data_IF_808530660772
#
_entry.id   IF_808530660772
#
_cell.length_a   1.000
_cell.length_b   1.000
_cell.length_c   1.000
_cell.angle_alpha   90.00
_cell.angle_beta   90.00
_cell.angle_gamma   90.00
#
_symmetry.space_group_name_H-M   'P 1'
#
loop_
_entity.id
_entity.type
_entity.pdbx_description
1 polymer ?
#
# COMPACT_ATOMS: atom_id res chain seq x y z
N UNK A 1 -14.25 -32.50 16.93
CA UNK A 1 -13.25 -32.22 16.22
C UNK A 1 -13.41 -30.84 15.94
N UNK A 2 -12.23 -30.37 16.81
CA UNK A 2 -12.06 -28.80 16.79
C UNK A 2 -10.94 -28.53 15.32
N UNK A 3 -12.02 -27.38 14.83
CA UNK A 3 -11.46 -27.17 13.38
C UNK A 3 -10.33 -26.27 13.76
N UNK A 4 -9.29 -26.97 13.27
CA UNK A 4 -7.58 -26.08 13.25
C UNK A 4 -7.77 -25.05 12.40
N UNK A 5 -7.76 -23.60 12.94
CA UNK A 5 -7.49 -22.31 12.18
C UNK A 5 -6.06 -22.74 11.18
N UNK A 6 -6.03 -22.66 10.08
CA UNK A 6 -5.06 -22.51 9.13
C UNK A 6 -4.21 -21.35 9.90
N UNK A 7 -2.86 -21.83 10.07
CA UNK A 7 -2.16 -21.39 10.48
C UNK A 7 -1.72 -19.51 9.49
N UNK A 8 -2.04 -18.63 10.46
CA UNK A 8 -1.63 -17.39 9.74
C UNK A 8 -0.58 -17.32 9.19
N UNK A 9 0.00 -17.00 8.29
CA UNK A 9 1.37 -16.80 7.81
C UNK A 9 1.85 -15.55 8.03
N UNK A 10 3.20 -15.24 8.70
CA UNK A 10 3.69 -14.08 9.58
C UNK A 10 4.43 -13.30 8.72
N UNK A 11 5.36 -14.10 7.39
CA UNK A 11 5.75 -13.77 6.61
C UNK A 11 5.65 -12.53 5.41
N UNK A 12 5.51 -11.69 4.83
CA UNK A 12 5.33 -10.91 4.60
C UNK A 12 6.20 -10.81 3.23
N UNK A 13 6.10 -11.57 2.92
CA UNK A 13 6.46 -12.20 1.11
C UNK A 13 5.34 -12.09 0.49
N UNK A 14 5.50 -11.77 -0.74
CA UNK A 14 4.62 -11.45 -1.95
C UNK A 14 3.97 -13.62 -2.39
N UNK A 15 2.86 -13.42 -2.29
CA UNK A 15 2.88 -14.96 -3.03
C UNK A 15 2.99 -14.73 -4.12
N UNK A 16 3.56 -15.62 -5.56
CA UNK A 16 3.23 -15.41 -6.65
C UNK A 16 1.91 -16.05 -7.50
N UNK A 17 1.86 -14.71 -8.18
CA UNK A 17 0.85 -14.87 -8.88
C UNK A 17 0.83 -16.36 -10.21
N UNK A 18 0.21 -17.14 -9.73
CA UNK A 18 0.14 -18.14 -10.90
C UNK A 18 0.42 -17.76 -12.27
N UNK A 19 1.35 -18.39 -13.26
CA UNK A 19 1.61 -18.11 -14.48
C UNK A 19 2.03 -16.56 -15.11
N UNK A 20 2.27 -15.49 -13.71
CA UNK A 20 3.01 -14.66 -14.41
C UNK A 20 4.02 -14.62 -14.03
N UNK A 21 5.21 -13.93 -15.31
CA UNK A 21 6.32 -13.69 -15.29
C UNK A 21 6.47 -12.18 -15.29
N UNK A 22 7.48 -11.29 -14.31
CA UNK A 22 7.30 -10.00 -13.98
C UNK A 22 8.20 -9.75 -15.60
N UNK A 23 7.87 -8.46 -16.51
CA UNK A 23 8.51 -8.40 -17.38
C UNK A 23 9.77 -7.31 -17.58
N UNK A 24 10.86 -7.67 -18.54
CA UNK A 24 12.35 -7.35 -18.45
C UNK A 24 11.88 -5.40 -18.07
N UNK A 25 12.77 -5.15 -17.04
CA UNK A 25 12.82 -3.95 -17.01
C UNK A 25 13.44 -3.10 -17.52
N UNK A 26 12.41 -1.72 -18.27
CA UNK A 26 12.84 -0.49 -19.17
C UNK A 26 13.18 0.89 -18.18
N UNK A 27 13.95 1.71 -18.58
CA UNK A 27 14.05 2.57 -17.95
C UNK A 27 13.39 3.65 -18.72
N UNK A 28 12.88 4.98 -18.26
CA UNK A 28 11.89 6.01 -19.16
C UNK A 28 12.02 6.26 -20.03
N UNK A 29 13.69 6.06 -20.54
CA UNK A 29 14.40 6.84 -22.12
C UNK A 29 14.08 5.79 -22.77
N UNK A 30 14.15 4.36 -22.28
CA UNK A 30 14.02 2.85 -23.13
C UNK A 30 12.46 3.11 -24.10
N UNK A 31 11.87 3.29 -22.51
CA UNK A 31 10.27 3.25 -22.97
C UNK A 31 10.05 4.85 -23.90
N UNK A 32 10.06 5.58 -23.97
CA UNK A 32 10.44 6.83 -24.66
C UNK A 32 10.98 6.73 -25.87
N UNK A 33 11.58 5.61 -26.29
CA UNK A 33 12.34 5.84 -27.45
C UNK A 33 11.75 4.79 -28.38
N UNK A 34 11.44 3.28 -27.19
CA UNK A 34 10.66 2.64 -27.92
C UNK A 34 9.50 2.88 -29.30
N UNK A 35 9.44 2.74 -30.86
CA UNK A 35 8.25 2.83 -31.48
C UNK A 35 8.08 4.52 -31.41
N UNK A 36 9.25 5.40 -31.42
CA UNK A 36 9.32 6.97 -31.56
C UNK A 36 8.29 7.11 -32.57
N UNK A 37 8.62 6.70 -33.68
CA UNK A 37 8.01 7.01 -34.89
C UNK A 37 6.66 6.81 -35.21
N UNK A 38 5.77 6.37 -34.27
CA UNK A 38 4.17 6.07 -34.00
C UNK A 38 4.01 7.02 -33.13
N UNK A 39 2.64 7.79 -34.08
CA UNK A 39 2.18 9.09 -33.67
C UNK A 39 1.33 8.51 -31.99
N UNK A 40 0.82 7.13 -32.40
CA UNK A 40 -0.65 7.29 -31.14
C UNK A 40 0.19 6.42 -30.43
N UNK A 41 1.42 5.52 -30.09
CA UNK A 41 2.00 4.94 -28.80
C UNK A 41 2.76 6.07 -28.57
N UNK A 42 3.16 7.07 -29.15
CA UNK A 42 3.86 8.47 -29.02
C UNK A 42 3.33 9.27 -27.34
N UNK A 43 1.77 9.99 -28.40
CA UNK A 43 1.16 10.47 -27.35
C UNK A 43 0.15 9.72 -26.30
N UNK A 44 0.36 7.97 -26.32
CA UNK A 44 -0.17 7.29 -24.98
C UNK A 44 1.05 7.75 -23.94
N UNK A 45 2.40 7.35 -24.55
CA UNK A 45 3.03 7.63 -23.38
C UNK A 45 3.42 8.96 -22.92
N UNK A 46 3.02 10.00 -23.36
CA UNK A 46 3.12 11.54 -22.69
C UNK A 46 1.77 10.96 -22.22
N UNK A 47 0.62 10.87 -22.27
CA UNK A 47 -0.27 10.39 -21.33
C UNK A 47 -0.05 9.99 -19.97
N UNK A 48 0.95 8.80 -20.40
CA UNK A 48 1.21 8.07 -19.10
C UNK A 48 2.30 8.87 -18.23
N UNK A 49 2.88 10.22 -18.35
CA UNK A 49 4.25 11.10 -18.24
C UNK A 49 5.70 10.78 -18.40
N UNK A 50 5.66 9.76 -19.80
CA UNK A 50 6.78 8.92 -19.95
C UNK A 50 7.26 9.88 -21.63
N UNK A 51 8.06 10.93 -21.38
CA UNK A 51 8.18 11.52 -22.45
C UNK A 51 9.79 11.45 -22.78
N UNK A 52 9.78 11.44 -24.02
CA UNK A 52 11.62 11.79 -24.82
C UNK A 52 11.62 13.19 -24.36
N UNK A 53 11.97 13.66 -23.03
CA UNK A 53 12.58 14.80 -22.78
C UNK A 53 12.06 15.64 -21.48
N UNK A 54 11.19 14.77 -20.50
CA UNK A 54 10.65 15.25 -19.61
C UNK A 54 11.77 15.73 -18.28
N UNK A 55 11.73 16.56 -17.45
CA UNK A 55 12.88 16.85 -16.52
C UNK A 55 13.59 15.72 -16.25
N UNK A 56 14.86 15.52 -16.50
CA UNK A 56 15.58 13.98 -15.71
C UNK A 56 14.98 14.18 -14.38
N UNK A 57 14.38 12.94 -13.74
CA UNK A 57 14.33 12.86 -12.65
C UNK A 57 14.95 12.95 -12.05
N UNK A 58 14.94 13.85 -10.38
CA UNK A 58 16.04 14.12 -9.40
C UNK A 58 16.61 13.15 -8.95
N UNK A 59 18.06 12.63 -9.12
CA UNK A 59 18.35 11.51 -8.75
C UNK A 59 18.78 11.34 -7.21
N UNK A 60 18.46 12.01 -6.33
CA UNK A 60 18.05 12.40 -4.79
C UNK A 60 16.37 12.28 -4.73
N UNK A 61 15.86 12.29 -5.20
CA UNK A 61 14.34 11.74 -4.91
C UNK A 61 14.37 10.79 -4.55
N UNK A 62 13.07 9.69 -3.72
CA UNK A 62 12.78 9.01 -3.41
C UNK A 62 12.50 8.01 -5.08
N UNK A 63 12.52 7.04 -5.09
CA UNK A 63 11.63 6.26 -6.51
C UNK A 63 10.15 6.07 -6.05
N UNK A 64 9.57 5.96 -4.85
CA UNK A 64 7.98 5.83 -3.61
C UNK A 64 8.31 6.30 -2.69
N UNK A 65 7.41 7.28 -2.58
CA UNK A 65 7.59 7.77 -0.96
C UNK A 65 6.08 7.91 -0.59
N UNK A 66 5.56 6.97 0.22
CA UNK A 66 4.24 6.89 1.12
C UNK A 66 3.91 7.96 1.76
N UNK A 67 2.97 9.08 1.61
CA UNK A 67 2.63 9.84 2.70
C UNK A 67 1.44 9.62 3.49
N UNK A 68 0.83 9.01 3.24
CA UNK A 68 -0.28 8.40 3.86
C UNK A 68 -0.84 7.27 4.03
N UNK A 69 -1.59 6.49 5.03
CA UNK A 69 -2.55 5.06 4.80
C UNK A 69 -3.53 5.69 5.69
N UNK A 70 -4.76 5.21 5.62
CA UNK A 70 -6.13 5.77 5.96
C UNK A 70 -6.65 4.26 5.69
N UNK A 71 -7.74 4.49 6.76
CA UNK A 71 -9.52 3.52 6.97
C UNK A 71 -10.61 4.54 6.51
N UNK A 72 -11.20 4.88 5.44
CA UNK A 72 -12.31 5.32 5.34
C UNK A 72 -13.35 4.41 5.25
N UNK A 73 -14.37 5.25 5.39
CA UNK A 73 -15.61 4.79 6.05
C UNK A 73 -17.04 6.59 6.28
N UNK A 74 -18.05 6.07 5.70
CA UNK A 74 -19.21 6.94 6.16
C UNK A 74 -19.39 6.95 7.66
N UNK A 75 -18.96 5.39 8.36
CA UNK A 75 -19.36 5.67 9.93
C UNK A 75 -18.01 5.94 10.96
N UNK A 76 -17.65 6.38 9.84
CA UNK A 76 -16.00 7.55 10.82
C UNK A 76 -17.04 8.98 10.64
N UNK A 77 -16.38 9.60 11.97
CA UNK A 77 -17.29 10.65 12.21
C UNK A 77 -15.92 11.93 11.28
N UNK A 78 -15.04 11.82 11.18
CA UNK A 78 -13.89 12.85 10.11
C UNK A 78 -14.08 11.62 8.57
N UNK A 79 -14.61 11.01 8.45
CA UNK A 79 -14.65 10.26 6.99
C UNK A 79 -13.21 9.33 6.77
N UNK A 80 -12.26 9.36 7.95
CA UNK A 80 -10.89 8.88 7.92
C UNK A 80 -10.42 8.67 9.19
N UNK A 81 -9.78 7.78 9.47
CA UNK A 81 -8.85 7.66 10.64
C UNK A 81 -7.57 6.75 9.90
N UNK A 82 -5.97 7.53 10.29
CA UNK A 82 -5.56 6.61 9.34
C UNK A 82 -3.56 7.28 10.22
N UNK A 83 -2.62 7.20 9.65
CA UNK A 83 -1.26 7.79 9.98
C UNK A 83 -0.90 8.59 8.59
N UNK A 84 -0.12 9.92 8.74
CA UNK A 84 0.71 10.00 8.17
C UNK A 84 2.27 10.05 8.50
N UNK A 85 2.49 9.01 7.43
CA UNK A 85 3.98 8.44 7.13
C UNK A 85 4.64 9.71 6.83
N UNK A 86 4.51 10.49 6.00
CA UNK A 86 5.30 12.00 5.79
C UNK A 86 5.61 12.83 6.88
N UNK A 87 4.73 12.46 8.19
CA UNK A 87 4.98 13.29 9.45
C UNK A 87 6.06 12.58 10.27
N UNK A 88 7.14 13.36 10.63
CA UNK A 88 7.95 12.82 11.72
C UNK A 88 6.99 12.62 12.88
N UNK A 89 7.33 11.47 13.74
CA UNK A 89 6.75 11.17 14.57
C UNK A 89 5.02 10.96 14.98
N UNK A 90 4.22 10.74 13.76
CA UNK A 90 3.16 10.10 13.95
C UNK A 90 3.17 8.62 13.79
N UNK A 91 4.26 8.07 13.51
CA UNK A 91 4.08 6.37 13.91
C UNK A 91 4.44 6.19 15.35
N UNK A 92 5.06 6.67 16.05
CA UNK A 92 5.42 6.87 17.39
C UNK A 92 4.49 7.07 18.03
N UNK A 93 3.21 7.92 17.82
CA UNK A 93 2.16 8.69 18.03
C UNK A 93 1.44 7.26 18.01
N UNK A 94 0.77 6.79 16.72
CA UNK A 94 0.07 5.49 16.94
C UNK A 94 0.86 4.14 17.46
N UNK A 95 2.12 4.27 17.67
CA UNK A 95 2.44 2.80 18.68
C UNK A 95 2.10 3.28 20.43
N UNK A 96 2.23 4.01 20.52
CA UNK A 96 2.06 4.67 22.19
C UNK A 96 0.31 4.71 22.12
N UNK A 97 -0.29 5.45 21.48
CA UNK A 97 -1.59 5.77 20.89
C UNK A 97 -2.39 5.20 19.83
N UNK A 98 -2.92 3.71 20.03
CA UNK A 98 -3.32 3.13 18.88
C UNK A 98 -4.73 3.55 18.58
N UNK A 99 -4.85 3.48 16.99
CA UNK A 99 -5.94 4.04 16.26
C UNK A 99 -7.33 3.24 16.77
N UNK A 100 -8.08 3.46 17.01
CA UNK A 100 -9.58 3.58 17.54
C UNK A 100 -10.63 2.99 16.24
N UNK A 101 -10.83 1.97 15.59
CA UNK A 101 -11.48 1.24 14.42
C UNK A 101 -12.44 0.84 15.03
N UNK A 102 -14.14 1.88 14.82
CA UNK A 102 -15.21 1.10 15.20
C UNK A 102 -15.40 -0.16 15.27
N UNK A 103 -16.01 -1.37 15.05
CA UNK A 103 -15.79 -2.58 14.83
C UNK A 103 -17.47 -2.76 14.09
N UNK A 104 -17.05 -3.80 12.77
CA UNK A 104 -18.30 -4.19 12.41
C UNK A 104 -18.79 -2.93 11.05
N UNK A 105 -18.30 -2.41 10.98
CA UNK A 105 -18.18 -0.96 10.17
C UNK A 105 -17.07 -1.57 8.50
N UNK A 106 -18.04 -1.30 6.93
CA UNK A 106 -17.22 -1.23 6.15
C UNK A 106 -16.64 0.17 6.11
N UNK A 107 -15.08 -0.72 5.68
CA UNK A 107 -14.19 0.19 4.91
C UNK A 107 -13.23 0.19 4.18
N UNK A 108 -12.88 1.19 3.69
CA UNK A 108 -11.91 1.17 2.27
C UNK A 108 -10.42 1.33 2.82
N UNK A 109 -9.39 0.98 2.43
CA UNK A 109 -8.25 0.96 3.14
C UNK A 109 -7.75 2.36 1.92
N UNK A 110 -6.88 3.32 2.06
CA UNK A 110 -6.53 4.09 0.95
C UNK A 110 -5.16 4.25 1.29
N UNK A 111 -4.54 4.69 0.30
CA UNK A 111 -2.75 5.20 0.43
C UNK A 111 -2.44 6.05 -0.48
N UNK A 112 -2.06 7.32 -0.16
CA UNK A 112 -1.59 8.25 -0.81
C UNK A 112 -0.40 8.15 -0.83
N UNK A 113 0.43 8.45 -2.26
CA UNK A 113 2.19 8.16 -2.18
C UNK A 113 2.65 9.04 -3.98
N UNK A 114 3.92 9.49 -3.84
CA UNK A 114 4.52 9.53 -4.94
C UNK A 114 5.23 9.06 -5.74
N UNK A 115 5.46 8.34 -6.50
CA UNK A 115 6.43 8.18 -7.40
C UNK A 115 7.34 9.30 -8.03
N UNK A 116 8.78 9.12 -8.23
CA UNK A 116 9.66 10.00 -8.66
C UNK A 116 10.52 9.59 -9.54
N UNK A 117 11.13 8.20 -9.38
CA UNK A 117 12.49 8.62 -10.22
C UNK A 117 12.30 7.46 -11.77
N UNK A 118 11.32 6.69 -11.49
CA UNK A 118 10.92 6.10 -12.71
C UNK A 118 9.48 4.97 -12.55
N UNK A 119 9.38 3.90 -13.68
CA UNK A 119 8.48 3.70 -13.59
C UNK A 119 8.12 2.36 -12.64
N UNK A 120 7.32 2.16 -11.89
CA UNK A 120 7.17 0.88 -10.82
C UNK A 120 6.38 0.17 -11.06
N UNK A 121 6.11 -0.78 -10.92
CA UNK A 121 5.71 -1.92 -11.60
C UNK A 121 5.39 -3.08 -10.50
N UNK A 122 4.19 -3.55 -10.69
CA UNK A 122 3.89 -4.46 -9.78
C UNK A 122 4.00 -4.15 -8.11
N UNK A 123 3.80 -3.01 -7.96
CA UNK A 123 3.78 -2.18 -6.34
C UNK A 123 2.19 -3.15 -5.77
N UNK A 124 2.98 -3.58 -4.62
CA UNK A 124 1.88 -4.65 -3.79
C UNK A 124 1.84 -4.36 -2.26
N UNK A 125 1.22 -4.39 -1.69
CA UNK A 125 0.75 -3.53 -0.43
C UNK A 125 0.21 -5.17 0.79
N UNK A 126 1.26 -5.26 1.43
CA UNK A 126 1.25 -6.46 2.74
C UNK A 126 0.89 -6.08 4.07
N UNK A 127 0.10 -6.53 4.48
CA UNK A 127 -0.09 -6.17 5.84
C UNK A 127 0.11 -8.05 6.50
N UNK A 128 0.40 -7.56 7.96
CA UNK A 128 0.15 -9.02 9.03
C UNK A 128 -0.13 -8.19 9.83
N UNK A 129 -1.52 -8.18 11.07
CA UNK A 129 -2.14 -8.10 11.84
C UNK A 129 -1.53 -9.11 13.09
N UNK A 130 -0.70 -8.88 14.20
CA UNK A 130 -1.39 -9.65 15.13
C UNK A 130 -1.99 -9.38 16.09
N UNK A 131 -2.87 -10.45 17.30
CA UNK A 131 -2.80 -10.17 18.76
C UNK A 131 -2.01 -10.82 20.18
N UNK A 132 -1.68 -9.74 20.76
CA UNK A 132 -0.82 -10.71 21.98
C UNK A 132 0.35 -11.54 21.21
N UNK A 133 0.80 -11.17 20.16
CA UNK A 133 2.06 -11.22 18.90
C UNK A 133 1.84 -12.51 18.39
N UNK A 134 0.36 -13.16 18.51
CA UNK A 134 -0.33 -14.18 17.44
C UNK A 134 -0.67 -13.39 16.15
N UNK A 135 -0.47 -13.95 15.03
CA UNK A 135 -0.94 -13.39 13.56
C UNK A 135 -2.25 -13.90 13.73
N UNK A 136 -3.22 -13.25 13.08
CA UNK A 136 -4.42 -13.22 13.29
C UNK A 136 -5.55 -13.17 11.87
N UNK A 137 -4.73 -12.19 11.21
CA UNK A 137 -5.20 -11.89 10.11
C UNK A 137 -3.62 -11.22 9.26
N UNK A 138 -4.13 -11.37 7.73
CA UNK A 138 -3.46 -11.15 6.81
C UNK A 138 -3.71 -10.92 5.53
N UNK A 139 -3.39 -9.65 4.85
CA UNK A 139 -3.67 -8.99 3.91
C UNK A 139 -2.68 -9.08 2.50
N UNK A 140 -2.98 -8.94 1.56
CA UNK A 140 -2.16 -8.56 0.36
C UNK A 140 -2.89 -8.30 -0.93
N UNK A 141 -3.08 -6.81 -1.24
CA UNK A 141 -3.32 -6.37 -2.39
C UNK A 141 -2.59 -5.94 -3.24
N UNK A 142 -3.23 -6.06 -4.64
CA UNK A 142 -2.37 -5.46 -5.85
C UNK A 142 -2.32 -3.83 -5.79
N UNK A 143 -1.57 -3.23 -5.51
CA UNK A 143 -1.61 -1.73 -5.65
C UNK A 143 -1.51 -1.19 -7.65
N UNK A 144 -0.68 -1.89 -8.19
CA UNK A 144 -0.35 -1.58 -9.72
C UNK A 144 0.69 -1.28 -10.20
N UNK A 145 0.67 -0.36 -11.44
CA UNK A 145 1.84 -0.11 -12.01
C UNK A 145 2.15 1.49 -12.11
N UNK A 146 2.58 2.27 -11.98
CA UNK A 146 2.72 3.66 -11.91
C UNK A 146 4.41 4.22 -12.08
N UNK A 147 4.00 5.15 -13.08
CA UNK A 147 4.99 5.89 -13.97
C UNK A 147 5.21 7.13 -12.62
N UNK A 148 6.02 8.41 -12.82
CA UNK A 148 6.44 8.60 -12.47
C UNK A 148 5.54 9.82 -12.68
N UNK A 149 5.20 11.23 -11.89
CA UNK A 149 4.42 12.24 -11.74
C UNK A 149 4.36 13.32 -10.74
N UNK A 150 4.17 14.18 -11.02
CA UNK A 150 4.57 15.36 -9.68
C UNK A 150 3.45 15.16 -8.94
N UNK A 151 2.13 15.07 -9.09
CA UNK A 151 0.65 14.88 -8.02
C UNK A 151 1.01 13.64 -7.40
N UNK A 152 0.67 13.56 -6.31
CA UNK A 152 0.36 12.26 -5.22
C UNK A 152 -0.60 11.24 -5.99
N UNK A 153 -0.44 9.65 -6.30
CA UNK A 153 -1.20 8.75 -6.67
C UNK A 153 -2.26 8.46 -5.45
N UNK A 154 -3.93 8.29 -5.66
CA UNK A 154 -4.46 7.73 -4.47
C UNK A 154 -5.13 6.12 -5.20
N UNK A 155 -4.83 5.40 -4.48
CA UNK A 155 -4.69 3.63 -4.34
C UNK A 155 -5.66 3.42 -3.18
N UNK A 156 -7.17 3.38 -3.67
CA UNK A 156 -8.42 2.67 -2.68
C UNK A 156 -8.71 1.16 -3.02
N UNK A 157 -8.31 1.10 -2.23
CA UNK A 157 -8.55 -0.92 -2.30
C UNK A 157 -10.05 -0.89 -1.93
N UNK A 158 -10.87 -2.80 -2.28
CA UNK A 158 -12.12 -2.92 -2.28
C UNK A 158 -12.35 -2.56 -0.60
N UNK A 159 -13.96 -2.21 -0.46
CA UNK A 159 -13.94 -2.08 0.69
C UNK A 159 -14.13 -3.60 1.70
N UNK A 160 -13.83 -3.36 2.69
CA UNK A 160 -14.20 -4.69 3.83
C UNK A 160 -14.29 -4.56 5.34
N UNK A 161 -15.11 -5.73 5.78
CA UNK A 161 -15.73 -5.22 6.89
C UNK A 161 -14.80 -5.27 8.19
N UNK A 162 -14.47 -4.69 9.02
CA UNK A 162 -13.57 -4.50 10.71
C UNK A 162 -14.18 -5.55 11.10
N UNK A 163 -13.80 -6.30 12.08
CA UNK A 163 -14.23 -7.82 12.45
C UNK A 163 -14.77 -7.01 13.59
N UNK A 164 -15.76 -7.93 14.19
CA UNK A 164 -16.70 -7.80 15.74
C UNK A 164 -16.61 -8.55 16.42
N UNK A 165 -16.96 -8.31 17.82
CA UNK A 165 -17.40 -9.04 18.71
C UNK A 165 -16.42 -9.20 20.03
N UNK A 166 -16.70 -9.33 21.26
CA UNK A 166 -15.76 -9.41 22.46
C UNK A 166 -14.33 -9.56 22.25
N UNK A 167 -14.29 -10.62 21.70
CA UNK A 167 -12.82 -10.90 21.19
C UNK A 167 -11.83 -10.14 20.48
N UNK A 168 -12.62 -10.16 19.42
CA UNK A 168 -12.33 -9.01 18.34
C UNK A 168 -11.58 -7.23 19.12
N UNK A 169 -12.33 -7.12 20.14
CA UNK A 169 -12.34 -5.92 21.11
C UNK A 169 -11.13 -5.91 22.02
N UNK A 170 -10.84 -7.24 22.28
CA UNK A 170 -9.99 -7.09 23.43
C UNK A 170 -8.32 -7.39 22.73
N UNK A 171 -7.81 -6.09 23.67
CA UNK A 171 -6.67 -6.00 23.37
C UNK A 171 -6.22 -4.88 22.64
N UNK A 172 -5.47 -4.36 21.84
CA UNK A 172 -4.65 -4.02 20.92
C UNK A 172 -3.86 -5.15 19.74
N UNK A 173 -4.01 -4.59 18.70
CA UNK A 173 -4.26 -5.19 17.17
C UNK A 173 -2.67 -4.05 17.23
N UNK A 174 -1.51 -5.30 16.70
CA UNK A 174 -0.70 -4.85 16.12
C UNK A 174 -0.38 -4.97 14.75
N UNK A 175 0.27 -3.98 13.87
CA UNK A 175 0.07 -4.47 12.28
C UNK A 175 1.39 -4.09 11.96
N UNK A 176 2.01 -4.93 10.97
CA UNK A 176 3.08 -4.62 10.33
C UNK A 176 2.91 -4.58 8.70
N UNK A 177 3.15 -3.59 8.37
CA UNK A 177 2.57 -3.35 6.64
C UNK A 177 3.89 -3.01 5.86
N UNK A 178 3.91 -3.83 5.04
CA UNK A 178 4.73 -3.50 3.74
C UNK A 178 4.38 -3.18 2.71
N UNK A 179 5.39 -2.11 1.51
CA UNK A 179 5.14 -2.01 0.04
C UNK A 179 6.61 -2.31 -0.53
N UNK A 180 5.96 -3.40 -1.51
CA UNK A 180 7.18 -4.52 -2.05
C UNK A 180 6.31 -4.45 -3.81
N UNK A 181 7.66 -4.25 -4.75
CA UNK A 181 7.22 -4.50 -6.09
C UNK A 181 7.45 -6.04 -6.75
N UNK A 182 7.47 -6.13 -8.01
CA UNK A 182 7.88 -7.28 -8.38
C UNK A 182 9.12 -8.18 -8.56
N UNK A 183 9.71 -7.14 -8.18
CA UNK A 183 10.87 -7.18 -8.50
C UNK A 183 11.90 -7.57 -6.75
N UNK A 184 11.09 -7.43 -6.01
CA UNK A 184 11.28 -7.75 -4.61
C UNK A 184 12.10 -6.52 -3.70
N UNK A 185 11.60 -5.45 -4.50
CA UNK A 185 12.15 -4.05 -3.69
C UNK A 185 11.10 -3.85 -3.04
N UNK A 186 11.63 -3.41 -1.78
CA UNK A 186 10.73 -3.23 -0.11
C UNK A 186 10.98 -1.46 -0.48
N UNK A 187 9.86 -0.61 -0.72
CA UNK A 187 9.67 0.74 -0.63
C UNK A 187 9.11 1.32 1.22
N UNK A 188 8.53 0.71 1.33
CA UNK A 188 8.05 0.76 2.58
C UNK A 188 8.23 -0.46 3.71
N UNK A 189 8.26 -0.03 5.19
CA UNK A 189 8.10 -1.18 6.32
C UNK A 189 7.91 -0.97 6.88
N UNK A 190 6.50 -0.57 8.11
CA UNK A 190 6.59 0.10 9.07
C UNK A 190 5.53 -0.83 10.11
N UNK A 191 5.38 -0.52 11.24
CA UNK A 191 4.70 -0.94 11.67
C UNK A 191 3.89 0.25 12.52
N UNK A 192 2.22 -0.27 12.77
CA UNK A 192 0.99 0.50 13.67
C UNK A 192 0.33 -0.31 14.63
N UNK A 193 -0.64 0.14 15.15
CA UNK A 193 -1.01 -0.79 16.36
C UNK A 193 -2.83 0.21 16.09
N UNK A 194 -3.70 -0.24 16.57
CA UNK A 194 -5.29 -0.52 16.58
C UNK A 194 -5.99 -0.92 17.51
N UNK A 195 -6.79 -0.62 17.91
CA UNK A 195 -8.17 -1.08 19.03
C UNK A 195 -9.27 -1.40 18.19
N UNK A 196 -10.22 -2.33 18.32
CA UNK A 196 -11.42 -2.37 18.00
C UNK A 196 -12.77 -1.45 19.18
N UNK A 197 -13.12 -0.69 18.55
CA UNK A 197 -14.28 0.25 19.59
C UNK A 197 -15.28 -0.10 19.25
N UNK A 198 -16.44 -0.15 20.25
CA UNK A 198 -18.01 -0.48 20.14
C UNK A 198 -18.48 0.94 19.13
N UNK A 199 -19.07 0.51 17.99
CA UNK A 199 -19.73 1.36 16.91
C UNK A 199 -20.50 1.97 17.45
#
# INVERSE_FOLDING_TARGET
>A
MASENPAVQDDLNPTPTAGYQPGEKKSLQEYAALDAEDESLRRWKESLGITAGGSAPNPNEPKLTIHSLALESDKIPSGSIGIQLDQPGDLERVSKNPLQIPEGIEYAVVINFTVGREVLSGLKYLHVVRRAGLPVDRMEEMIGSYPPRGEPYVKRFAPSEAPSGMLARSGTNSVRSRIIDDDGVVYADFSWSFKLVKA
#
